data_IF_820383095269
#
_entry.id   IF_820383095269
#
_cell.length_a   1.000
_cell.length_b   1.000
_cell.length_c   1.000
_cell.angle_alpha   90.00
_cell.angle_beta   90.00
_cell.angle_gamma   90.00
#
_symmetry.space_group_name_H-M   'P 1'
#
loop_
_entity.id
_entity.type
_entity.pdbx_description
1 polymer ?
#
# COMPACT_ATOMS: atom_id res chain seq x y z
N UNK A 1 -30.21 -0.63 -28.45
CA UNK A 1 -29.35 -0.68 -27.10
C UNK A 1 -29.20 -0.92 -26.21
N UNK A 2 -28.58 -1.91 -25.77
CA UNK A 2 -29.21 -2.98 -24.87
C UNK A 2 -29.15 -2.11 -23.04
N UNK A 3 -30.35 -1.60 -22.93
CA UNK A 3 -30.14 -0.48 -21.65
C UNK A 3 -29.62 -1.41 -20.57
N UNK A 4 -28.37 -0.83 -19.80
CA UNK A 4 -27.71 -0.98 -19.10
C UNK A 4 -28.66 -0.72 -17.39
N UNK A 5 -29.13 -1.60 -16.94
CA UNK A 5 -29.43 -1.48 -15.50
C UNK A 5 -28.35 -1.60 -14.42
N UNK A 6 -28.11 -1.07 -13.60
CA UNK A 6 -27.09 -0.82 -12.44
C UNK A 6 -28.08 -1.17 -11.51
N UNK A 7 -27.45 -1.21 -10.44
CA UNK A 7 -28.09 -1.91 -9.29
C UNK A 7 -27.58 -0.31 -8.45
N UNK A 8 -28.58 0.46 -8.13
CA UNK A 8 -28.22 1.62 -7.16
C UNK A 8 -27.13 1.49 -6.21
N UNK A 9 -27.59 0.37 -5.70
CA UNK A 9 -26.40 -0.02 -4.17
C UNK A 9 -25.55 -0.45 -4.33
N UNK A 10 -24.72 -1.12 -5.76
CA UNK A 10 -23.58 -1.15 -6.12
C UNK A 10 -22.83 0.06 -6.88
N UNK A 11 -23.69 1.36 -7.67
CA UNK A 11 -23.72 2.18 -7.70
C UNK A 11 -23.18 3.39 -6.71
N UNK A 12 -23.58 3.27 -5.26
CA UNK A 12 -23.44 3.64 -4.29
C UNK A 12 -22.00 3.18 -3.52
N UNK A 13 -21.73 1.84 -3.71
CA UNK A 13 -20.28 1.25 -3.01
C UNK A 13 -19.46 1.72 -3.92
N UNK A 14 -19.35 2.08 -5.03
CA UNK A 14 -18.77 2.40 -5.86
C UNK A 14 -18.37 3.89 -5.91
N UNK A 15 -19.39 4.62 -5.43
CA UNK A 15 -19.23 6.34 -5.12
C UNK A 15 -18.06 6.39 -3.89
N UNK A 16 -18.65 5.68 -2.64
CA UNK A 16 -17.92 5.20 -1.32
C UNK A 16 -16.39 5.00 -1.36
N UNK A 17 -16.20 3.73 -1.97
CA UNK A 17 -14.82 3.65 -2.35
C UNK A 17 -14.28 4.55 -3.38
N UNK A 18 -14.34 5.59 -3.85
CA UNK A 18 -13.83 6.55 -4.44
C UNK A 18 -13.51 7.33 -3.39
N UNK A 19 -14.35 8.12 -3.01
CA UNK A 19 -14.24 8.92 -1.48
C UNK A 19 -13.55 8.15 -0.56
N UNK A 20 -13.10 7.12 -0.46
CA UNK A 20 -12.41 6.61 0.43
C UNK A 20 -10.98 6.63 0.15
N UNK A 21 -10.75 6.77 -1.19
CA UNK A 21 -9.25 6.61 -1.60
C UNK A 21 -8.39 7.97 -1.17
N UNK A 22 -7.37 7.51 -0.29
CA UNK A 22 -6.38 8.49 -0.05
C UNK A 22 -5.30 9.05 -0.73
N UNK A 23 -5.05 8.50 -1.91
CA UNK A 23 -4.49 8.79 -3.19
C UNK A 23 -5.39 10.42 -4.00
N UNK A 24 -6.58 10.01 -3.76
CA UNK A 24 -6.92 10.75 -4.64
C UNK A 24 -7.37 12.25 -3.73
N UNK A 25 -7.08 13.42 -4.61
CA UNK A 25 -7.71 14.49 -4.20
C UNK A 25 -8.77 14.90 -3.94
N UNK A 26 -9.83 16.09 -3.21
CA UNK A 26 -10.82 16.09 -2.94
C UNK A 26 -11.74 16.27 -4.08
N UNK A 27 -11.04 17.05 -4.91
CA UNK A 27 -11.89 17.67 -5.87
C UNK A 27 -11.90 16.61 -7.35
N UNK A 28 -10.80 15.93 -6.98
CA UNK A 28 -10.76 14.20 -7.78
C UNK A 28 -11.54 13.00 -7.61
N UNK A 29 -11.71 13.10 -6.58
CA UNK A 29 -12.50 12.11 -5.76
C UNK A 29 -14.45 12.57 -6.22
N UNK A 30 -14.53 14.01 -6.26
CA UNK A 30 -15.92 14.00 -5.96
C UNK A 30 -16.15 14.42 -7.84
N UNK A 31 -15.54 14.39 -8.36
CA UNK A 31 -15.38 14.17 -9.79
C UNK A 31 -15.76 12.61 -10.23
N UNK A 32 -15.19 11.89 -10.14
CA UNK A 32 -14.75 10.43 -10.32
C UNK A 32 -16.50 10.22 -9.78
N UNK A 33 -16.37 10.24 -8.10
CA UNK A 33 -18.04 9.92 -7.66
C UNK A 33 -19.07 10.59 -8.52
N UNK A 34 -19.57 11.90 -9.14
CA UNK A 34 -20.08 12.40 -10.43
C UNK A 34 -20.32 11.10 -11.08
N UNK A 35 -19.24 11.14 -12.02
CA UNK A 35 -19.02 9.68 -13.33
C UNK A 35 -19.62 8.65 -12.99
N UNK A 36 -20.02 8.28 -11.65
CA UNK A 36 -20.06 7.11 -11.33
C UNK A 36 -21.38 7.27 -11.03
N UNK A 37 -21.98 8.60 -10.21
CA UNK A 37 -23.45 8.70 -10.23
C UNK A 37 -24.16 8.99 -11.72
N UNK A 38 -23.54 8.98 -12.80
CA UNK A 38 -24.04 9.17 -14.17
C UNK A 38 -24.68 7.46 -14.94
N UNK A 39 -24.92 6.70 -14.03
CA UNK A 39 -25.17 5.43 -14.21
C UNK A 39 -26.23 5.21 -13.43
N UNK A 40 -26.98 6.15 -12.82
CA UNK A 40 -28.03 5.89 -11.93
C UNK A 40 -28.99 7.42 -12.40
N UNK A 41 -30.52 7.35 -11.49
CA UNK A 41 -31.12 8.51 -11.99
C UNK A 41 -30.54 9.78 -11.29
N UNK A 42 -31.02 11.36 -11.26
CA UNK A 42 -30.40 12.20 -11.18
C UNK A 42 -30.91 12.49 -9.32
N UNK A 43 -32.20 11.84 -9.29
CA UNK A 43 -32.46 11.29 -7.95
C UNK A 43 -31.45 10.55 -6.58
N UNK A 44 -31.75 9.51 -7.50
CA UNK A 44 -30.46 8.28 -6.70
C UNK A 44 -29.52 9.22 -6.67
N UNK A 45 -28.72 9.65 -7.65
CA UNK A 45 -27.42 10.27 -7.95
C UNK A 45 -27.47 11.34 -6.48
N UNK A 46 -28.35 11.96 -5.79
CA UNK A 46 -28.33 12.66 -5.17
C UNK A 46 -28.38 12.19 -4.01
N UNK A 47 -29.36 11.59 -3.64
CA UNK A 47 -29.37 10.24 -2.13
C UNK A 47 -28.12 10.21 -2.27
N UNK A 48 -27.35 9.18 -2.81
CA UNK A 48 -25.98 8.68 -3.05
C UNK A 48 -24.33 9.71 -2.66
N UNK A 49 -24.90 11.35 -3.19
CA UNK A 49 -24.01 12.07 -2.97
C UNK A 49 -24.19 12.72 -1.57
N UNK A 50 -25.47 12.35 -0.76
CA UNK A 50 -25.65 13.18 0.31
C UNK A 50 -25.56 12.03 1.29
N UNK A 51 -25.94 10.62 1.08
CA UNK A 51 -25.29 9.61 2.09
C UNK A 51 -23.98 9.20 2.33
N UNK A 52 -23.16 9.49 0.98
CA UNK A 52 -21.69 9.21 0.97
C UNK A 52 -20.85 10.16 1.80
N UNK A 53 -21.29 10.14 3.28
CA UNK A 53 -20.30 11.45 3.73
C UNK A 53 -19.03 10.03 4.86
N UNK A 54 -17.98 10.44 3.91
CA UNK A 54 -16.99 9.86 4.72
C UNK A 54 -16.18 11.15 4.92
N UNK A 55 -15.96 10.35 6.53
CA UNK A 55 -15.21 11.43 7.33
C UNK A 55 -13.86 11.64 6.63
N UNK A 56 -13.58 12.77 7.14
CA UNK A 56 -12.48 13.81 6.79
C UNK A 56 -11.09 12.95 6.77
N UNK A 57 -11.06 12.09 5.95
CA UNK A 57 -10.18 11.33 5.78
C UNK A 57 -8.74 12.57 4.90
N UNK A 58 -7.40 12.51 5.71
CA UNK A 58 -6.15 12.74 4.77
C UNK A 58 -6.10 12.51 3.47
N UNK A 59 -6.30 13.49 2.79
CA UNK A 59 -6.16 13.08 1.02
C UNK A 59 -5.06 14.02 0.63
N UNK A 60 -4.80 13.56 -0.40
CA UNK A 60 -3.11 14.18 -0.92
C UNK A 60 -3.02 15.26 -1.96
N UNK A 61 -3.12 16.13 -1.65
CA UNK A 61 -2.78 17.66 -2.23
C UNK A 61 -2.36 17.60 -4.06
N UNK A 62 -1.79 16.25 -4.02
CA UNK A 62 -1.40 16.11 -5.26
C UNK A 62 -2.05 15.91 -6.13
N UNK A 63 -2.50 17.00 -7.28
CA UNK A 63 -3.30 16.51 -8.29
C UNK A 63 -2.85 15.90 -9.27
N UNK A 64 -1.59 15.46 -9.74
CA UNK A 64 -0.88 14.50 -11.13
C UNK A 64 -1.20 13.00 -10.39
N UNK A 65 -1.64 13.08 -9.57
CA UNK A 65 -1.35 11.37 -8.81
C UNK A 65 -2.18 10.50 -10.14
N UNK A 66 -3.61 10.70 -11.19
CA UNK A 66 -3.84 9.96 -12.03
C UNK A 66 -3.06 10.20 -12.95
N UNK A 67 -1.89 10.79 -13.67
CA UNK A 67 -1.34 11.22 -14.77
C UNK A 67 -0.25 10.41 -14.26
N UNK A 68 0.12 10.15 -13.39
CA UNK A 68 1.12 9.40 -12.92
C UNK A 68 1.08 7.89 -12.71
N UNK A 69 -0.19 7.99 -12.30
CA UNK A 69 -1.17 6.33 -12.78
C UNK A 69 -1.17 5.56 -14.37
N UNK A 70 -1.49 6.82 -14.98
CA UNK A 70 -1.63 6.42 -16.69
C UNK A 70 0.07 6.26 -16.84
N UNK A 71 0.87 7.15 -16.48
CA UNK A 71 2.42 6.43 -16.91
C UNK A 71 2.88 6.03 -16.93
N UNK A 72 3.03 5.37 -15.70
CA UNK A 72 3.59 4.01 -14.78
C UNK A 72 3.05 2.98 -15.65
N UNK A 73 1.56 2.96 -16.05
CA UNK A 73 0.97 1.83 -16.41
C UNK A 73 1.34 1.42 -17.82
N UNK A 74 1.58 2.95 -18.73
CA UNK A 74 2.19 2.64 -19.71
C UNK A 74 3.51 1.95 -19.98
N UNK A 75 3.97 2.85 -19.36
CA UNK A 75 5.77 2.39 -18.73
C UNK A 75 5.89 0.52 -18.53
N UNK A 76 5.03 0.23 -17.92
CA UNK A 76 4.66 -1.32 -17.78
C UNK A 76 3.89 -2.42 -18.86
N UNK A 77 3.46 -1.63 -20.18
CA UNK A 77 2.53 -2.37 -20.98
C UNK A 77 3.37 -2.99 -21.88
N UNK A 78 2.71 -4.29 -22.33
CA UNK A 78 3.52 -4.70 -23.73
C UNK A 78 2.89 -4.21 -24.13
N UNK A 79 1.97 -3.80 -24.83
CA UNK A 79 1.31 -3.40 -25.80
C UNK A 79 1.02 -1.89 -25.35
N UNK A 80 1.08 -0.84 -26.12
CA UNK A 80 1.10 0.92 -26.24
C UNK A 80 0.38 1.06 -27.64
N UNK A 81 -0.73 1.89 -27.76
CA UNK A 81 -1.55 2.14 -28.72
C UNK A 81 -1.90 1.49 -29.69
N UNK A 82 -1.95 0.07 -29.27
CA UNK A 82 -1.99 -1.47 -30.19
C UNK A 82 -0.83 -1.59 -30.87
N UNK A 83 0.47 -1.37 -30.40
CA UNK A 83 1.52 -1.79 -30.94
C UNK A 83 1.92 -2.51 -29.90
N UNK A 84 3.30 -3.10 -30.51
CA UNK A 84 4.07 -3.95 -29.35
C UNK A 84 5.14 -3.08 -28.83
N UNK A 85 5.15 -3.21 -27.65
CA UNK A 85 5.95 -2.24 -26.33
C UNK A 85 6.68 -2.77 -25.62
N UNK A 86 7.91 -2.44 -25.53
CA UNK A 86 9.33 -2.63 -24.69
C UNK A 86 8.66 -2.13 -23.14
N UNK A 87 8.80 -2.67 -22.10
CA UNK A 87 8.56 -2.31 -20.87
C UNK A 87 9.44 -1.43 -20.32
N UNK A 88 9.46 -0.51 -19.81
CA UNK A 88 10.53 0.91 -19.52
C UNK A 88 10.81 1.36 -18.51
N UNK A 89 11.90 2.09 -18.26
CA UNK A 89 11.81 2.89 -17.11
C UNK A 89 11.45 4.30 -17.38
N UNK A 90 11.36 4.35 -16.05
CA UNK A 90 10.96 5.71 -15.65
C UNK A 90 11.30 6.68 -14.54
N UNK A 91 11.05 8.02 -14.75
CA UNK A 91 12.11 9.11 -13.94
C UNK A 91 10.83 9.74 -13.01
N UNK A 92 11.25 10.15 -11.55
CA UNK A 92 10.38 10.98 -11.28
C UNK A 92 11.08 11.84 -10.01
N UNK A 93 10.46 13.23 -9.42
CA UNK A 93 11.12 13.89 -8.45
C UNK A 93 10.24 12.93 -7.08
N UNK A 94 10.46 12.79 -6.00
CA UNK A 94 9.70 12.36 -4.81
C UNK A 94 9.90 13.21 -4.12
N UNK A 95 8.77 13.68 -3.30
CA UNK A 95 8.00 14.41 -2.36
C UNK A 95 8.31 13.90 -1.01
N UNK A 96 8.58 14.68 0.19
CA UNK A 96 8.23 14.84 1.23
C UNK A 96 7.53 16.57 1.83
N UNK A 97 6.34 15.70 3.23
CA UNK A 97 6.27 17.52 3.82
C UNK A 97 7.24 18.25 4.51
N UNK A 98 7.45 19.44 4.48
CA UNK A 98 8.36 20.29 4.86
C UNK A 98 7.76 20.67 6.38
N UNK A 99 8.76 20.20 7.28
CA UNK A 99 8.59 20.90 8.85
C UNK A 99 8.20 22.00 8.95
N UNK A 100 9.07 22.89 8.13
CA UNK A 100 9.10 24.49 8.11
C UNK A 100 7.20 24.80 7.34
N UNK A 101 7.02 24.15 6.68
CA UNK A 101 5.42 24.79 6.57
C UNK A 101 4.46 22.92 5.63
N UNK A 102 3.88 22.78 6.60
CA UNK A 102 2.93 20.96 6.35
C UNK A 102 2.63 21.44 5.38
N UNK A 103 2.06 22.40 4.60
CA UNK A 103 0.69 22.97 3.74
C UNK A 103 1.39 22.52 2.59
N UNK A 104 3.26 22.53 2.39
CA UNK A 104 4.07 22.72 1.30
C UNK A 104 4.41 21.07 1.17
N UNK A 105 4.98 20.45 0.15
CA UNK A 105 5.29 19.30 -0.05
C UNK A 105 6.85 19.78 -0.79
N UNK A 106 8.22 19.49 -0.36
CA UNK A 106 9.26 19.57 -0.81
C UNK A 106 9.64 18.16 -1.19
N UNK A 107 10.84 18.45 -2.75
CA UNK A 107 11.25 17.96 -3.11
C UNK A 107 12.08 16.74 -2.27
N UNK A 108 12.47 15.29 -2.21
CA UNK A 108 13.51 14.60 -1.76
C UNK A 108 15.06 14.58 -2.61
N UNK A 109 16.33 14.32 -1.97
CA UNK A 109 17.47 14.72 -2.67
C UNK A 109 17.81 15.66 -2.82
N UNK A 110 17.58 16.97 -2.64
CA UNK A 110 17.72 18.11 -3.07
C UNK A 110 17.00 18.17 -5.10
N UNK A 111 15.75 17.50 -5.13
CA UNK A 111 15.85 17.48 -6.58
C UNK A 111 16.24 16.61 -7.31
N UNK A 112 16.91 16.01 -7.05
CA UNK A 112 17.35 14.82 -7.97
C UNK A 112 16.29 13.42 -8.12
N UNK A 113 16.04 13.26 -9.48
CA UNK A 113 15.16 12.28 -9.98
C UNK A 113 15.85 11.00 -9.63
N UNK A 114 14.51 10.41 -9.55
CA UNK A 114 14.87 9.18 -9.04
C UNK A 114 14.37 8.48 -10.45
N UNK A 115 15.16 7.02 -10.93
CA UNK A 115 15.25 6.22 -12.43
C UNK A 115 15.26 4.83 -11.89
N UNK A 116 13.72 4.26 -11.90
CA UNK A 116 13.49 3.13 -11.71
C UNK A 116 13.01 2.39 -12.70
N UNK A 117 12.72 0.92 -12.42
CA UNK A 117 11.93 0.31 -13.40
C UNK A 117 10.65 -0.20 -12.99
N UNK A 118 9.57 0.43 -13.40
CA UNK A 118 8.29 -0.22 -12.22
C UNK A 118 7.98 -1.97 -12.77
N UNK A 119 7.32 -2.37 -11.88
CA UNK A 119 6.98 -3.59 -12.11
C UNK A 119 5.56 -3.66 -11.50
N UNK A 120 4.63 -3.72 -10.43
CA UNK A 120 3.63 -3.37 -10.08
C UNK A 120 2.92 -2.41 -9.54
N UNK A 121 1.92 -1.84 -9.60
CA UNK A 121 0.85 -1.20 -9.09
C UNK A 121 0.28 -1.93 -7.50
N UNK A 122 0.46 -1.11 -6.60
CA UNK A 122 -0.26 -2.38 -5.30
C UNK A 122 -1.26 -1.18 -4.64
N UNK A 123 -2.15 -1.41 -4.47
CA UNK A 123 -3.25 -0.71 -3.36
C UNK A 123 -3.06 -1.11 -1.97
N UNK A 124 -2.67 -0.22 -1.11
CA UNK A 124 -2.71 -0.79 0.84
C UNK A 124 -2.97 0.67 1.30
N UNK A 125 -3.95 0.48 2.41
CA UNK A 125 -4.34 1.74 3.43
C UNK A 125 -4.95 2.47 2.64
N UNK A 126 -5.31 2.66 1.50
CA UNK A 126 -5.98 3.45 0.93
C UNK A 126 -5.37 4.56 -0.10
N UNK A 127 -3.72 4.10 0.09
CA UNK A 127 -3.04 4.70 -1.07
C UNK A 127 -2.28 3.41 -1.85
N UNK A 128 -1.51 4.42 -3.22
CA UNK A 128 -1.41 3.84 -4.50
C UNK A 128 0.37 3.50 -3.96
N UNK A 129 0.47 2.07 -4.27
CA UNK A 129 2.36 2.46 -4.17
C UNK A 129 2.64 1.63 -5.27
N UNK A 130 3.82 1.97 -5.61
CA UNK A 130 4.83 1.56 -6.82
C UNK A 130 5.37 0.54 -6.36
N UNK A 131 5.63 -0.85 -6.88
CA UNK A 131 6.75 -2.06 -6.28
C UNK A 131 8.15 -1.85 -7.80
N UNK A 132 8.78 -1.57 -7.62
CA UNK A 132 10.07 -0.83 -8.56
C UNK A 132 11.13 -1.80 -8.77
N UNK A 133 12.32 -1.40 -9.27
CA UNK A 133 13.53 -2.11 -9.11
C UNK A 133 14.27 -0.47 -9.24
N UNK A 134 14.89 -0.17 -8.07
CA UNK A 134 15.68 1.13 -7.89
C UNK A 134 16.90 1.28 -8.57
N UNK A 135 17.35 1.57 -9.69
CA UNK A 135 18.39 1.85 -10.32
C UNK A 135 19.51 2.45 -9.27
N UNK A 136 19.30 2.75 -8.05
CA UNK A 136 20.02 3.55 -7.45
C UNK A 136 20.47 2.51 -6.01
N UNK A 137 19.77 2.17 -5.70
CA UNK A 137 19.75 0.80 -4.70
C UNK A 137 19.82 -0.04 -5.22
N UNK A 138 19.90 -0.66 -6.64
CA UNK A 138 19.90 -1.77 -7.42
C UNK A 138 19.06 -3.39 -6.61
N UNK A 139 17.69 -2.77 -5.92
CA UNK A 139 16.79 -3.28 -5.05
C UNK A 139 15.56 -3.23 -5.45
N UNK A 140 14.37 -3.92 -5.10
CA UNK A 140 13.15 -3.70 -5.30
C UNK A 140 13.08 -2.68 -3.60
N UNK A 141 12.47 -1.81 -4.57
CA UNK A 141 11.59 -0.42 -3.67
C UNK A 141 10.16 -0.42 -3.87
N UNK A 142 9.59 0.20 -2.56
CA UNK A 142 8.38 0.93 -3.00
C UNK A 142 7.81 2.21 -2.65
N UNK A 143 7.05 2.67 -3.22
CA UNK A 143 7.15 4.24 -3.77
C UNK A 143 5.69 4.58 -3.71
N UNK A 144 5.10 5.45 -2.88
CA UNK A 144 3.66 5.53 -2.64
C UNK A 144 3.44 7.14 -3.98
N UNK A 145 3.25 6.67 -5.09
CA UNK A 145 2.05 7.40 -6.43
C UNK A 145 1.72 8.73 -5.84
N UNK A 146 1.29 9.20 -5.22
CA UNK A 146 0.69 9.98 -4.62
C UNK A 146 1.87 11.63 -3.98
N UNK A 147 3.29 10.84 -3.62
CA UNK A 147 4.37 11.00 -3.49
C UNK A 147 5.44 11.48 -4.82
N UNK A 148 5.00 10.82 -6.03
CA UNK A 148 5.48 11.11 -7.05
C UNK A 148 4.86 12.76 -7.46
N UNK A 149 6.25 13.50 -8.23
CA UNK A 149 5.90 14.27 -9.04
C UNK A 149 6.81 14.37 -10.50
N UNK A 150 5.92 14.61 -11.38
CA UNK A 150 6.21 14.50 -12.79
C UNK A 150 7.55 13.54 -13.30
N UNK A 151 6.53 12.65 -13.59
CA UNK A 151 6.35 11.11 -13.92
C UNK A 151 7.36 10.91 -15.00
N UNK A 152 7.90 10.88 -15.63
CA UNK A 152 8.22 10.66 -17.41
C UNK A 152 9.18 8.67 -17.86
N UNK A 153 8.72 8.94 -19.09
CA UNK A 153 8.97 7.50 -19.49
C UNK A 153 10.47 7.82 -20.18
N UNK A 154 11.52 6.52 -19.78
CA UNK A 154 12.71 7.07 -20.34
C UNK A 154 12.85 6.96 -21.54
N UNK A 155 12.36 5.29 -22.13
CA UNK A 155 12.76 5.19 -23.57
C UNK A 155 13.58 3.95 -23.05
N UNK A 156 14.29 3.57 -22.14
CA UNK A 156 15.30 2.63 -21.54
C UNK A 156 14.40 1.50 -21.37
N UNK A 157 14.91 0.39 -21.50
CA UNK A 157 14.52 -1.14 -21.08
C UNK A 157 14.46 -1.25 -19.62
N UNK A 158 13.54 -1.97 -18.92
CA UNK A 158 13.89 -1.76 -17.69
C UNK A 158 14.75 -3.10 -17.16
N UNK A 159 14.62 -2.81 -16.05
CA UNK A 159 16.07 -4.05 -15.10
C UNK A 159 15.25 -4.68 -13.95
N UNK A 160 15.70 -5.38 -13.42
CA UNK A 160 15.57 -5.66 -12.53
C UNK A 160 14.72 -7.15 -11.85
N UNK A 161 14.28 -7.97 -13.68
CA UNK A 161 13.24 -8.99 -13.56
C UNK A 161 13.79 -10.05 -12.66
N UNK A 162 14.98 -10.89 -12.19
CA UNK A 162 15.22 -11.63 -10.91
C UNK A 162 14.95 -11.23 -9.85
N UNK A 163 15.44 -9.97 -9.94
CA UNK A 163 14.85 -9.28 -8.58
C UNK A 163 12.70 -9.48 -8.34
N UNK A 164 12.42 -8.90 -9.12
CA UNK A 164 11.02 -9.11 -9.33
C UNK A 164 10.59 -10.92 -9.34
N UNK A 165 11.17 -11.47 -9.68
CA UNK A 165 10.24 -12.99 -10.09
C UNK A 165 10.20 -13.61 -8.81
N UNK A 166 11.62 -13.11 -7.95
CA UNK A 166 11.49 -13.61 -6.29
C UNK A 166 10.25 -13.36 -5.47
N UNK A 167 9.72 -12.47 -5.70
CA UNK A 167 8.78 -11.32 -4.61
C UNK A 167 7.38 -12.66 -5.08
N UNK A 168 7.06 -13.21 -4.03
CA UNK A 168 5.68 -13.70 -4.21
C UNK A 168 4.90 -12.33 -3.80
N UNK A 169 3.97 -11.83 -4.62
CA UNK A 169 2.62 -10.85 -4.95
C UNK A 169 1.62 -11.29 -3.76
N UNK A 170 1.28 -12.52 -4.16
CA UNK A 170 0.31 -13.03 -3.13
C UNK A 170 -0.03 -12.59 -1.46
N UNK A 171 1.45 -12.90 -1.18
CA UNK A 171 1.36 -13.01 0.18
C UNK A 171 2.53 -11.42 0.39
N UNK A 172 2.94 -10.71 -0.30
CA UNK A 172 4.12 -9.72 -0.63
C UNK A 172 3.03 -8.50 0.54
N UNK A 173 1.75 -8.01 0.29
CA UNK A 173 1.20 -7.32 1.22
C UNK A 173 0.60 -7.63 2.87
N UNK A 174 0.92 -8.85 2.57
CA UNK A 174 0.81 -9.47 4.32
C UNK A 174 1.99 -8.93 4.98
N UNK A 175 2.87 -9.61 4.27
CA UNK A 175 4.36 -9.79 5.42
C UNK A 175 4.82 -8.52 5.26
N UNK A 176 4.29 -7.38 4.64
CA UNK A 176 5.13 -5.75 4.44
C UNK A 176 4.30 -4.78 5.20
N UNK A 177 4.75 -4.48 6.68
CA UNK A 177 4.16 -3.67 7.60
C UNK A 177 3.92 -2.13 6.86
N UNK A 178 2.99 -1.47 6.25
CA UNK A 178 2.86 -0.12 6.23
C UNK A 178 3.67 -0.05 4.74
N UNK A 179 3.68 -0.82 4.13
CA UNK A 179 5.35 -1.10 2.73
C UNK A 179 6.58 -0.36 2.51
N UNK A 180 6.52 -0.80 4.17
CA UNK A 180 8.44 -0.72 4.42
C UNK A 180 8.98 -2.34 4.48
N UNK A 181 9.93 -2.42 3.56
CA UNK A 181 10.30 -3.42 3.68
C UNK A 181 11.80 -4.07 4.46
N UNK A 182 12.24 -5.03 4.36
CA UNK A 182 12.89 -5.47 5.27
C UNK A 182 13.34 -7.28 5.17
N UNK A 183 14.05 -7.45 5.77
CA UNK A 183 14.89 -9.24 6.04
C UNK A 183 13.79 -9.50 6.17
N UNK A 184 13.39 -10.98 5.24
CA UNK A 184 11.93 -11.90 5.73
C UNK A 184 12.46 -13.09 6.60
N UNK A 185 11.73 -13.09 7.42
CA UNK A 185 11.90 -13.94 8.62
C UNK A 185 10.27 -14.83 8.93
N UNK A 186 10.90 -15.90 9.20
CA UNK A 186 9.31 -16.69 9.70
C UNK A 186 9.21 -16.61 11.19
N UNK A 187 8.47 -16.30 11.71
CA UNK A 187 8.07 -15.72 13.19
C UNK A 187 6.68 -16.49 13.62
N UNK A 188 6.91 -16.49 15.09
CA UNK A 188 5.94 -17.07 15.60
C UNK A 188 5.46 -16.52 17.06
N UNK A 189 4.11 -15.85 16.79
CA UNK A 189 3.79 -14.93 17.74
C UNK A 189 2.40 -15.38 18.39
N UNK A 190 2.74 -14.82 19.54
CA UNK A 190 1.52 -15.74 20.56
C UNK A 190 0.45 -14.42 21.47
N UNK A 191 -0.68 -14.60 21.03
CA UNK A 191 -1.92 -13.62 21.59
C UNK A 191 -2.55 -14.30 22.50
N UNK A 192 -3.29 -13.68 22.89
CA UNK A 192 -4.43 -13.36 23.80
C UNK A 192 -5.59 -14.14 23.30
N UNK A 193 -6.74 -14.92 23.15
CA UNK A 193 -7.56 -15.46 22.13
C UNK A 193 -8.63 -14.28 22.00
N UNK A 194 -8.97 -13.15 22.73
CA UNK A 194 -9.57 -12.33 22.02
C UNK A 194 -8.98 -11.61 20.88
N UNK A 195 -7.86 -11.89 20.43
CA UNK A 195 -7.35 -10.73 19.43
C UNK A 195 -7.35 -12.08 18.07
N UNK A 196 -8.01 -12.74 18.02
CA UNK A 196 -8.11 -13.81 17.05
C UNK A 196 -8.64 -13.13 15.59
N UNK A 197 -9.82 -12.30 15.41
CA UNK A 197 -10.10 -11.77 14.74
C UNK A 197 -9.25 -10.55 13.83
N UNK A 198 -8.43 -9.95 14.69
CA UNK A 198 -7.67 -8.80 14.46
C UNK A 198 -6.49 -9.24 13.63
N UNK A 199 -5.67 -10.74 14.53
CA UNK A 199 -4.43 -10.78 14.02
C UNK A 199 -5.14 -12.10 12.55
N UNK A 200 -6.17 -12.77 12.31
CA UNK A 200 -6.93 -13.24 10.78
C UNK A 200 -7.18 -12.35 10.13
N UNK A 201 -7.63 -10.85 10.41
CA UNK A 201 -7.72 -9.62 9.38
C UNK A 201 -6.27 -9.31 8.75
N UNK A 202 -5.08 -9.59 9.58
CA UNK A 202 -3.72 -9.10 9.17
C UNK A 202 -3.05 -9.83 8.38
N UNK A 203 -3.15 -11.27 8.92
CA UNK A 203 -2.48 -12.16 8.22
C UNK A 203 -3.52 -13.29 7.33
N UNK A 204 -4.88 -13.17 7.65
CA UNK A 204 -5.27 -13.76 6.50
C UNK A 204 -5.55 -15.57 7.22
N UNK A 205 -6.45 -16.49 6.80
CA UNK A 205 -6.65 -17.91 7.31
C UNK A 205 -6.17 -18.55 6.09
N UNK A 206 -5.45 -18.77 5.33
CA UNK A 206 -4.75 -19.32 4.43
C UNK A 206 -3.64 -20.47 4.80
N UNK A 207 -3.73 -21.45 4.62
CA UNK A 207 -3.35 -22.45 6.01
C UNK A 207 -1.95 -23.12 4.74
N UNK A 208 -1.80 -22.59 3.74
CA UNK A 208 -0.72 -22.74 3.07
C UNK A 208 0.69 -21.63 3.84
N UNK A 209 0.20 -20.42 4.15
CA UNK A 209 1.24 -19.47 4.66
C UNK A 209 0.87 -19.09 5.94
N UNK A 210 -0.10 -19.16 6.43
CA UNK A 210 -0.13 -18.74 7.90
C UNK A 210 -0.68 -20.58 8.95
N UNK A 211 -0.18 -20.08 9.82
CA UNK A 211 -0.34 -21.74 11.00
C UNK A 211 -0.55 -21.10 12.24
N UNK A 212 -2.00 -21.38 12.39
CA UNK A 212 -2.51 -20.93 13.82
C UNK A 212 -2.43 -22.20 14.58
N UNK A 213 -2.09 -22.00 15.84
CA UNK A 213 -2.09 -23.46 17.26
C UNK A 213 -2.76 -22.40 18.44
N UNK A 214 -3.69 -23.13 19.09
CA UNK A 214 -4.11 -23.74 20.60
C UNK A 214 -2.50 -23.52 21.70
N UNK A 215 -2.32 -22.21 22.07
CA UNK A 215 -1.43 -22.97 23.10
C UNK A 215 -1.99 -23.37 24.33
N UNK A 216 -2.82 -22.46 25.00
CA UNK A 216 -3.58 -22.88 26.00
C UNK A 216 -5.08 -22.45 26.23
N UNK A 217 -5.91 -22.40 27.31
CA UNK A 217 -7.49 -21.95 27.51
C UNK A 217 -7.92 -20.35 27.27
N UNK A 218 -6.58 -19.75 27.12
CA UNK A 218 -6.34 -17.95 26.94
C UNK A 218 -5.60 -17.58 25.77
N UNK A 219 -4.91 -17.82 25.09
CA UNK A 219 -3.74 -18.09 24.34
C UNK A 219 -3.63 -18.55 22.93
N UNK A 220 -3.52 -18.03 21.85
CA UNK A 220 -2.74 -19.17 20.72
C UNK A 220 -1.79 -18.29 20.04
N UNK A 221 -1.58 -19.07 18.99
CA UNK A 221 -0.15 -18.49 18.51
C UNK A 221 -0.27 -18.88 16.66
N UNK A 222 0.47 -17.61 16.17
CA UNK A 222 0.33 -17.67 14.70
C UNK A 222 1.84 -17.83 14.26
N UNK A 223 1.94 -18.68 13.57
CA UNK A 223 3.23 -18.39 12.78
C UNK A 223 3.21 -17.82 11.24
N UNK A 224 3.90 -17.69 10.64
CA UNK A 224 3.74 -16.78 9.36
C UNK A 224 5.59 -16.14 9.02
N UNK A 225 5.11 -15.55 7.86
CA UNK A 225 6.68 -15.04 7.00
C UNK A 225 5.88 -13.80 7.12
N UNK A 226 6.85 -12.76 7.83
CA UNK A 226 6.92 -11.03 7.91
C UNK A 226 8.40 -10.86 7.13
N UNK A 227 8.49 -9.62 6.91
CA UNK A 227 9.75 -8.64 6.85
C UNK A 227 9.78 -7.77 8.26
N UNK A 228 10.85 -8.26 8.86
CA UNK A 228 11.68 -7.53 10.05
C UNK A 228 11.86 -6.15 9.70
N UNK A 229 11.30 -5.22 10.32
CA UNK A 229 10.49 -3.92 10.27
C UNK A 229 10.47 -3.15 11.67
N UNK A 230 10.68 -1.86 11.92
CA UNK A 230 10.22 -1.12 13.14
C UNK A 230 9.18 -1.13 12.76
N UNK A 231 8.17 -0.88 11.94
CA UNK A 231 6.99 -1.11 11.62
C UNK A 231 5.90 -2.68 12.06
N UNK A 232 7.03 -3.44 11.93
CA UNK A 232 6.22 -4.80 12.70
C UNK A 232 6.50 -4.96 13.83
N UNK A 233 7.69 -4.26 14.73
CA UNK A 233 7.49 -4.72 15.38
C UNK A 233 6.68 -3.44 16.43
N UNK A 234 7.03 -2.74 15.45
CA UNK A 234 5.58 -1.08 16.36
C UNK A 234 4.13 -2.06 16.60
N UNK A 235 3.87 -2.72 15.28
CA UNK A 235 2.38 -3.03 15.55
C UNK A 235 2.30 -4.10 16.28
N UNK A 236 3.69 -5.13 16.92
CA UNK A 236 3.15 -6.29 17.87
C UNK A 236 3.38 -5.28 19.13
N UNK A 237 4.50 -4.32 19.41
CA UNK A 237 4.32 -3.75 20.55
C UNK A 237 2.96 -2.93 21.25
N UNK A 238 2.07 -2.68 20.22
CA UNK A 238 1.19 -1.72 20.35
C UNK A 238 -0.21 -2.81 20.76
N UNK A 239 -0.17 -3.99 20.52
CA UNK A 239 -0.94 -5.28 21.56
C UNK A 239 -0.37 -4.67 23.04
N UNK A 240 1.08 -4.74 23.39
CA UNK A 240 1.41 -4.91 24.90
C UNK A 240 1.44 -5.78 25.09
N UNK A 241 0.95 -6.31 26.53
CA UNK A 241 1.26 -7.55 27.33
C UNK A 241 0.30 -8.71 26.50
N UNK A 242 -0.50 -8.35 25.57
CA UNK A 242 -1.26 -9.13 24.76
C UNK A 242 -1.29 -10.25 23.80
N UNK A 243 0.05 -9.48 23.13
CA UNK A 243 1.08 -10.41 22.38
C UNK A 243 2.41 -10.66 22.86
N UNK A 244 3.36 -11.91 21.98
CA UNK A 244 4.60 -11.81 22.86
C UNK A 244 5.19 -12.72 21.21
N UNK A 245 6.36 -12.21 21.06
CA UNK A 245 6.85 -12.61 19.77
C UNK A 245 7.55 -13.62 20.42
N UNK A 246 7.64 -15.34 19.84
CA UNK A 246 8.68 -15.85 20.66
C UNK A 246 8.97 -16.98 19.53
N UNK A 247 9.59 -16.68 18.54
CA UNK A 247 10.15 -17.01 17.79
C UNK A 247 10.20 -16.54 16.52
N UNK A 248 10.86 -16.04 15.70
CA UNK A 248 12.36 -17.23 15.71
C UNK A 248 13.17 -16.26 16.46
N UNK A 249 14.49 -17.04 16.93
CA UNK A 249 15.23 -16.36 18.19
C UNK A 249 16.18 -15.34 17.68
N UNK A 250 16.40 -14.94 16.30
CA UNK A 250 16.89 -13.77 15.71
C UNK A 250 15.98 -13.02 15.90
N UNK A 251 14.91 -12.82 15.52
CA UNK A 251 13.89 -11.93 15.56
C UNK A 251 13.19 -10.96 16.92
N UNK A 252 13.15 -12.56 17.88
CA UNK A 252 13.10 -11.98 19.33
C UNK A 252 14.07 -11.52 19.95
N UNK A 253 15.65 -11.60 19.17
CA UNK A 253 16.92 -10.54 19.71
C UNK A 253 16.32 -9.22 19.45
N UNK A 254 16.31 -9.44 17.52
CA UNK A 254 16.20 -7.80 17.43
C UNK A 254 14.89 -6.95 17.88
N UNK A 255 13.89 -8.06 18.20
CA UNK A 255 12.73 -6.88 18.79
C UNK A 255 13.28 -6.77 20.26
N UNK A 256 13.98 -7.43 20.84
CA UNK A 256 15.26 -6.77 22.33
C UNK A 256 15.71 -5.63 22.28
N UNK A 257 16.37 -5.29 21.28
CA UNK A 257 17.16 -4.04 20.77
C UNK A 257 16.71 -3.15 20.37
N UNK A 258 15.71 -3.32 19.89
CA UNK A 258 14.26 -2.41 19.02
C UNK A 258 14.18 -1.54 20.36
N UNK A 259 13.20 -2.78 21.58
CA UNK A 259 12.66 -2.48 22.45
C UNK A 259 14.02 -1.35 23.49
N UNK A 260 15.06 -2.19 23.79
CA UNK A 260 16.34 -1.32 24.21
C UNK A 260 16.19 -0.07 24.03
N UNK A 261 16.49 0.45 22.17
CA UNK A 261 16.54 1.53 21.47
C UNK A 261 15.21 2.55 22.37
N UNK A 262 13.67 1.93 22.07
CA UNK A 262 12.83 2.83 22.64
C UNK A 262 13.19 3.51 23.62
N UNK A 263 13.18 2.51 24.60
CA UNK A 263 13.14 2.86 26.64
C UNK A 263 14.27 3.54 26.47
N UNK A 264 15.56 3.70 25.72
CA UNK A 264 16.31 4.79 25.72
C UNK A 264 16.25 6.13 25.35
N UNK A 265 14.97 6.58 24.57
CA UNK A 265 14.53 7.97 24.12
C UNK A 265 13.42 8.13 25.61
N UNK A 266 13.01 7.65 26.44
CA UNK A 266 12.00 7.90 27.32
C UNK A 266 13.11 8.07 28.93
#
# INVERSE_FOLDING_TARGET
MRQRHYDPQDIRLLAECVYSSKFLSAGQAERLANVVCECVSEEQAKTIKHDAFLTDRVKTDNRGVLNNISTITDAMSKYLDGRRHEPEKITFQYLKYSIKDIGQQVERRKGMKYTVSPYKLLINDGNYYLLAFDDYAQDMRTYRVDRMKGVDRTGEPREGAEAFAAIDLKTYTKRVFSMFGGKQERVTIRFINPLLDAVVDRFGNDKSSVQYAKVDDTHFSVTTQVEISDQFFGWVLGFGKKAKLIGSDKAVEQFKAYLDKVREMY
#
